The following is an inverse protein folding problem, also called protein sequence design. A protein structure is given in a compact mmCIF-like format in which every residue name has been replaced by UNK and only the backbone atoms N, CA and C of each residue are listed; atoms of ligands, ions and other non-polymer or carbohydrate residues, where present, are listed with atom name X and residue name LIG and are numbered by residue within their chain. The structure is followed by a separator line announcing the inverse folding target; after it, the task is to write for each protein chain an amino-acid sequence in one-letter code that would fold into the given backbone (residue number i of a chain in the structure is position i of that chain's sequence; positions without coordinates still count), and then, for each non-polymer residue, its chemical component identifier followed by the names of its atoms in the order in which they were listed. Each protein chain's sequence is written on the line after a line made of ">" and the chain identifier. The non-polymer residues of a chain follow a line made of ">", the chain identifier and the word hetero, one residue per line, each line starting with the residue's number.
data_IF_839593510332
#
_entry.id   IF_839593510332
#
_cell.length_a   1.000
_cell.length_b   1.000
_cell.length_c   1.000
_cell.angle_alpha   90.00
_cell.angle_beta   90.00
_cell.angle_gamma   90.00
#
_symmetry.space_group_name_H-M   'P 1'
#
loop_
_entity.id
_entity.type
_entity.pdbx_description
1 polymer ?
#
# COMPACT_ATOMS: atom_id res chain seq x y z
N UNK A 1 0.14 5.57 -10.78
CA UNK A 1 1.46 5.16 -9.80
C UNK A 1 2.49 6.16 -9.30
N UNK A 2 2.63 7.26 -9.74
CA UNK A 2 3.36 8.38 -8.80
C UNK A 2 2.49 8.62 -7.45
N UNK A 3 1.30 8.78 -7.66
CA UNK A 3 0.29 8.57 -6.18
C UNK A 3 0.34 7.46 -5.22
N UNK A 4 0.56 6.34 -5.51
CA UNK A 4 0.92 5.49 -4.88
C UNK A 4 2.58 5.39 -3.89
N UNK A 5 3.17 5.72 -4.28
CA UNK A 5 4.51 5.70 -4.35
C UNK A 5 5.10 7.12 -3.47
N UNK A 6 4.21 8.01 -3.61
CA UNK A 6 4.25 9.45 -3.09
C UNK A 6 3.40 9.41 -1.58
N UNK A 7 2.40 9.37 -1.90
CA UNK A 7 1.56 8.98 -0.52
C UNK A 7 2.29 7.61 0.47
N UNK A 8 2.80 6.59 0.16
CA UNK A 8 3.77 5.76 0.50
C UNK A 8 4.86 6.61 1.36
N UNK A 9 5.60 7.44 0.76
CA UNK A 9 6.71 8.30 1.39
C UNK A 9 6.20 9.27 2.84
N UNK A 10 4.93 10.00 2.53
CA UNK A 10 4.57 10.65 2.82
C UNK A 10 4.09 10.14 4.23
N UNK A 11 3.73 9.03 4.39
CA UNK A 11 3.45 8.52 5.49
C UNK A 11 4.63 7.57 6.24
N UNK A 12 5.94 7.49 5.81
CA UNK A 12 7.21 7.10 6.31
C UNK A 12 7.13 5.21 5.99
N UNK A 13 6.06 5.01 4.77
CA UNK A 13 6.15 3.43 4.47
C UNK A 13 7.48 3.21 3.47
N UNK A 14 7.85 2.28 3.28
CA UNK A 14 8.92 2.29 2.83
C UNK A 14 8.38 0.84 1.34
N UNK A 15 8.20 1.33 0.39
CA UNK A 15 7.75 0.20 -0.92
C UNK A 15 8.48 -0.77 -1.14
N UNK A 16 8.63 -1.93 -1.04
CA UNK A 16 9.71 -3.02 -1.17
C UNK A 16 9.51 -3.33 -2.71
N UNK A 17 8.26 -3.52 -3.55
CA UNK A 17 8.26 -3.54 -4.66
C UNK A 17 6.97 -3.11 -5.16
N UNK A 18 6.97 -2.79 -6.39
CA UNK A 18 5.48 -1.74 -7.17
C UNK A 18 5.24 -2.60 -8.41
N UNK A 19 4.15 -3.04 -8.90
CA UNK A 19 4.38 -3.79 -10.04
C UNK A 19 3.09 -3.34 -10.23
N UNK A 20 2.88 -2.30 -11.77
CA UNK A 20 1.59 -1.49 -12.46
C UNK A 20 1.49 -2.87 -13.41
N UNK A 21 -0.11 -3.36 -13.61
CA UNK A 21 -0.51 -3.97 -14.28
C UNK A 21 -1.20 -2.90 -15.09
N UNK A 22 -1.78 -4.09 -16.35
CA UNK A 22 -3.20 -3.67 -17.14
C UNK A 22 -4.36 -2.95 -16.71
N UNK A 23 -4.57 -1.78 -17.10
CA UNK A 23 -5.77 -1.22 -16.93
C UNK A 23 -6.09 -0.49 -15.41
N UNK A 24 -4.77 -0.07 -14.75
CA UNK A 24 -4.63 0.81 -13.42
C UNK A 24 -4.51 -0.40 -12.33
N UNK A 25 -4.04 -1.16 -12.97
CA UNK A 25 -4.32 -2.38 -11.32
C UNK A 25 -2.98 -2.30 -10.91
N UNK A 26 -2.56 -1.85 -9.59
CA UNK A 26 -1.16 -2.12 -8.85
C UNK A 26 -1.16 -3.08 -7.94
N UNK A 27 0.51 -3.74 -7.98
CA UNK A 27 0.09 -4.67 -6.92
C UNK A 27 1.57 -3.90 -6.18
N UNK A 28 1.15 -3.56 -4.73
CA UNK A 28 2.57 -3.08 -3.64
C UNK A 28 2.86 -4.36 -2.78
N UNK A 29 4.42 -4.23 -2.45
CA UNK A 29 5.13 -5.09 -1.68
C UNK A 29 5.06 -3.84 -0.89
N UNK A 30 5.36 -4.13 0.70
CA UNK A 30 6.26 -3.09 1.32
C UNK A 30 6.90 -3.57 2.58
N UNK A 31 7.71 -3.11 3.01
CA UNK A 31 8.68 -3.49 4.10
C UNK A 31 7.83 -2.89 5.62
N UNK A 32 8.49 -4.23 5.84
CA UNK A 32 7.73 -4.62 7.37
C UNK A 32 7.99 -2.97 8.21
N UNK A 33 6.21 -2.42 8.47
CA UNK A 33 6.13 -1.56 8.84
C UNK A 33 5.18 -1.65 10.05
N UNK A 34 4.86 -0.82 11.13
CA UNK A 34 3.97 -0.27 12.20
C UNK A 34 2.63 -0.47 11.38
N UNK A 35 1.77 -1.51 12.20
CA UNK A 35 0.64 -1.70 11.55
C UNK A 35 -0.54 -0.56 11.57
N UNK A 36 -0.42 0.38 12.38
CA UNK A 36 -1.50 1.60 12.25
C UNK A 36 -0.83 2.86 11.16
N UNK A 37 0.84 2.58 10.97
CA UNK A 37 0.78 3.24 9.88
C UNK A 37 0.14 2.42 8.53
N UNK A 38 0.25 1.61 8.34
CA UNK A 38 -0.41 1.44 7.24
C UNK A 38 -1.89 1.25 7.44
N UNK A 39 -2.95 1.28 8.41
CA UNK A 39 -4.18 1.49 8.00
C UNK A 39 -4.05 2.99 8.00
N UNK A 40 -3.53 4.14 8.22
CA UNK A 40 -3.61 5.21 7.89
C UNK A 40 -3.05 5.86 6.54
N UNK A 41 -2.05 5.03 6.08
CA UNK A 41 -2.32 4.55 4.16
C UNK A 41 -3.39 4.69 3.48
N UNK A 42 -3.53 3.31 3.83
CA UNK A 42 -4.95 2.93 3.16
C UNK A 42 -5.57 3.78 3.30
N UNK A 43 -6.30 3.94 4.15
CA UNK A 43 -7.65 5.46 4.44
C UNK A 43 -7.06 6.58 3.38
N UNK A 44 -5.87 6.68 3.27
CA UNK A 44 -5.40 8.32 2.62
C UNK A 44 -5.64 7.76 0.98
N UNK A 45 -5.28 6.44 0.55
CA UNK A 45 -5.46 6.17 -0.35
C UNK A 45 -6.95 6.07 -0.96
N UNK A 46 -7.60 5.25 -0.01
CA UNK A 46 -9.27 5.51 -0.58
C UNK A 46 -10.17 7.00 -0.92
N UNK A 47 -9.40 7.69 0.31
CA UNK A 47 -9.53 9.10 0.25
C UNK A 47 -9.53 9.91 -1.09
N UNK A 48 -8.64 9.36 -1.88
CA UNK A 48 -7.76 9.93 -3.02
C UNK A 48 -8.39 8.85 -4.59
N UNK A 49 -9.51 7.98 -4.13
CA UNK A 49 -9.93 7.38 -5.25
C UNK A 49 -9.43 5.86 -5.48
N UNK A 50 -8.66 5.57 -4.56
CA UNK A 50 -7.55 4.00 -4.79
C UNK A 50 -8.40 3.40 -4.32
N UNK A 51 -8.97 2.21 -4.76
CA UNK A 51 -9.79 0.61 -4.52
C UNK A 51 -8.24 -0.28 -4.21
N UNK A 52 -8.95 -0.62 -2.69
CA UNK A 52 -7.79 -2.01 -2.15
C UNK A 52 -8.99 -2.86 -2.29
N UNK A 53 -8.39 -4.29 -3.12
CA UNK A 53 -8.62 -5.45 -3.79
C UNK A 53 -8.27 -6.34 -3.25
N UNK A 54 -6.87 -6.13 -2.65
CA UNK A 54 -6.47 -7.37 -1.81
C UNK A 54 -5.62 -7.01 -0.98
N UNK A 55 -5.58 -6.81 0.67
CA UNK A 55 -4.54 -6.68 1.22
C UNK A 55 -4.07 -8.01 2.06
N UNK A 56 -2.94 -8.41 1.59
CA UNK A 56 -2.57 -9.73 2.41
C UNK A 56 -1.79 -9.21 3.56
N UNK A 57 -1.62 -9.39 4.77
CA UNK A 57 -0.63 -9.18 5.92
C UNK A 57 -0.32 -10.14 6.62
N UNK A 58 1.06 -10.18 6.65
CA UNK A 58 1.78 -11.00 7.80
C UNK A 58 2.45 -10.29 8.90
N UNK A 59 2.12 -10.95 9.73
CA UNK A 59 2.79 -10.53 11.69
C UNK A 59 4.28 -10.56 11.49
N UNK A 60 4.59 -9.81 11.85
CA UNK A 60 6.28 -9.44 12.14
C UNK A 60 6.67 -9.18 13.30
N UNK A 61 7.67 -9.53 13.41
CA UNK A 61 8.11 -8.80 15.43
C UNK A 61 7.51 -7.41 15.72
N UNK A 62 7.79 -7.22 16.93
CA UNK A 62 7.10 -5.71 17.69
C UNK A 62 5.95 -5.26 16.88
N UNK A 63 5.01 -5.63 16.67
CA UNK A 63 3.69 -5.45 16.18
C UNK A 63 4.02 -4.56 14.93
N UNK A 64 4.97 -4.78 13.95
CA UNK A 64 5.11 -4.23 12.46
C UNK A 64 4.13 -5.57 11.33
N UNK A 65 3.93 -5.40 10.61
CA UNK A 65 3.48 -6.26 9.35
C UNK A 65 4.56 -5.86 8.36
N UNK A 66 4.69 -6.78 7.47
CA UNK A 66 4.90 -7.14 5.87
C UNK A 66 3.43 -7.03 5.35
N UNK A 67 3.34 -5.97 4.14
CA UNK A 67 1.85 -6.20 3.50
C UNK A 67 1.81 -6.21 2.07
N UNK A 68 1.22 -7.24 1.41
CA UNK A 68 0.94 -7.15 0.04
C UNK A 68 -0.35 -7.05 -0.44
N UNK A 69 -0.68 -5.84 -1.40
CA UNK A 69 -1.88 -5.01 -1.32
C UNK A 69 -1.81 -5.10 -2.74
N UNK A 70 -3.36 -5.49 -3.42
CA UNK A 70 -3.80 -5.09 -4.90
C UNK A 70 -4.54 -3.84 -5.27
N UNK A 71 -4.20 -3.16 -5.37
CA UNK A 71 -4.56 -1.65 -5.44
C UNK A 71 -5.32 -1.18 -7.12
N UNK A 72 -6.02 -0.53 -7.01
CA UNK A 72 -6.81 -0.06 -8.45
C UNK A 72 -6.96 1.13 -8.42
N UNK A 73 -6.31 2.23 -8.89
CA UNK A 73 -6.48 3.39 -9.66
C UNK A 73 -7.49 3.27 -10.49
N UNK A 74 -8.11 4.16 -9.83
CA UNK A 74 -9.62 4.34 -11.07
C UNK A 74 -9.31 5.06 -12.35
N UNK A 75 -9.82 5.22 -13.39
CA UNK A 75 -9.93 6.01 -14.69
C UNK A 75 -9.97 7.24 -14.13
#
# INVERSE_FOLDING_TARGET
>A
QGLVTASAAEQGLAIERLDAEGQGAVQVSLQPAPFEQLLRWLQALEGQGVRIEEAGMERRDEGRVAARLGLRVGP
#
